data_IF_357828748427
#
_entry.id   IF_357828748427
#
_cell.length_a   1.000
_cell.length_b   1.000
_cell.length_c   1.000
_cell.angle_alpha   90.00
_cell.angle_beta   90.00
_cell.angle_gamma   90.00
#
_symmetry.space_group_name_H-M   'P 1'
#
loop_
_entity.id
_entity.type
_entity.pdbx_description
1 polymer ?
#
# COMPACT_ATOMS: atom_id res chain seq x y z
N UNK A 1 -8.48 11.14 -20.24
CA UNK A 1 -8.53 12.37 -19.28
C UNK A 1 -7.08 12.87 -19.60
N UNK A 2 -6.68 14.23 -19.86
CA UNK A 2 -5.23 15.20 -19.76
C UNK A 2 -4.54 14.70 -19.12
N UNK A 3 -3.67 13.44 -18.59
CA UNK A 3 -2.77 13.88 -17.32
C UNK A 3 -2.20 15.18 -16.97
N UNK A 4 -1.71 16.57 -17.48
CA UNK A 4 -1.86 17.31 -17.42
C UNK A 4 -2.84 17.95 -15.76
N UNK A 5 -4.08 17.40 -16.28
CA UNK A 5 -5.01 18.16 -15.46
C UNK A 5 -5.25 17.45 -14.17
N UNK A 6 -4.80 16.06 -13.99
CA UNK A 6 -4.78 15.33 -13.35
C UNK A 6 -3.47 15.96 -12.21
N UNK A 7 -1.77 16.48 -12.26
CA UNK A 7 -1.45 16.91 -11.84
C UNK A 7 -1.14 18.05 -11.51
N UNK A 8 -1.87 19.18 -12.15
CA UNK A 8 -2.63 20.48 -11.56
C UNK A 8 -3.43 20.68 -10.62
N UNK A 9 -4.57 19.69 -10.53
CA UNK A 9 -5.34 19.15 -9.66
C UNK A 9 -4.50 18.68 -8.57
N UNK A 10 -3.89 18.16 -8.61
CA UNK A 10 -2.59 17.40 -7.58
C UNK A 10 -2.06 18.53 -6.81
N UNK A 11 -1.08 19.63 -7.40
CA UNK A 11 -0.53 20.58 -6.95
C UNK A 11 -1.34 21.39 -6.09
N UNK A 12 -2.41 21.67 -6.33
CA UNK A 12 -3.50 22.48 -6.16
C UNK A 12 -3.91 22.04 -4.39
N UNK A 13 -4.08 21.04 -4.83
CA UNK A 13 -4.44 19.89 -3.41
C UNK A 13 -3.34 20.10 -2.41
N UNK A 14 -1.78 19.87 -2.65
CA UNK A 14 -0.86 20.43 -1.99
C UNK A 14 -0.77 21.42 -1.32
N UNK A 15 -0.90 22.25 -2.42
CA UNK A 15 -1.06 23.60 -2.10
C UNK A 15 -2.07 24.36 -0.73
N UNK A 16 -3.05 23.58 -0.98
CA UNK A 16 -3.90 24.00 -0.04
C UNK A 16 -3.62 23.37 1.04
N UNK A 17 -3.20 22.00 1.37
CA UNK A 17 -2.53 21.08 2.49
C UNK A 17 -1.49 21.99 2.97
N UNK A 18 -0.73 23.00 2.19
CA UNK A 18 0.04 24.03 3.10
C UNK A 18 -0.41 25.03 3.78
N UNK A 19 -1.34 25.51 2.88
CA UNK A 19 -2.00 26.84 3.76
C UNK A 19 -2.89 26.21 4.70
N UNK A 20 -3.35 25.15 5.04
CA UNK A 20 -4.54 24.73 6.06
C UNK A 20 -4.16 24.97 7.73
N UNK A 21 -4.84 26.07 8.25
CA UNK A 21 -5.08 25.70 9.62
C UNK A 21 -6.13 24.73 10.63
N UNK A 22 -5.68 24.36 11.30
CA UNK A 22 -6.02 23.28 12.22
C UNK A 22 -7.92 23.11 11.99
N UNK A 23 -8.57 24.34 11.68
CA UNK A 23 -10.23 24.15 11.75
C UNK A 23 -10.72 24.47 10.15
N UNK A 24 -9.99 24.14 8.78
CA UNK A 24 -10.19 24.76 7.70
C UNK A 24 -11.11 23.85 7.03
N UNK A 25 -11.81 23.66 6.15
CA UNK A 25 -12.65 22.76 5.49
C UNK A 25 -12.16 23.23 3.91
N UNK A 26 -10.94 22.51 3.18
CA UNK A 26 -10.65 22.64 1.87
C UNK A 26 -11.92 22.10 1.08
N UNK A 27 -12.24 22.23 -0.44
CA UNK A 27 -12.56 21.59 -1.49
C UNK A 27 -11.64 22.20 -2.60
N UNK A 28 -11.68 21.24 -3.18
CA UNK A 28 -11.14 21.36 -4.96
C UNK A 28 -11.88 20.72 -5.54
N UNK A 29 -12.29 21.03 -7.17
CA UNK A 29 -13.34 20.55 -8.08
C UNK A 29 -12.38 19.30 -8.44
N UNK A 30 -13.04 18.33 -9.17
CA UNK A 30 -12.39 17.41 -10.22
C UNK A 30 -13.86 16.64 -10.78
N UNK A 31 -13.49 17.52 -12.17
CA UNK A 31 -14.89 17.02 -13.33
C UNK A 31 -15.98 17.32 -12.54
N UNK A 32 -15.98 18.99 -12.67
CA UNK A 32 -17.25 19.17 -11.50
C UNK A 32 -17.72 18.71 -10.07
N UNK A 33 -17.03 17.61 -10.25
CA UNK A 33 -17.32 16.97 -8.81
C UNK A 33 -16.15 18.21 -7.53
N UNK A 34 -16.87 18.14 -6.35
CA UNK A 34 -15.96 18.52 -5.33
C UNK A 34 -15.27 17.56 -4.34
N UNK A 35 -14.43 17.77 -3.95
CA UNK A 35 -13.87 16.83 -2.96
C UNK A 35 -13.15 17.79 -1.93
N UNK A 36 -13.82 17.11 -0.71
CA UNK A 36 -13.25 17.72 0.77
C UNK A 36 -11.91 16.92 1.60
N UNK A 37 -11.61 18.20 1.95
CA UNK A 37 -10.52 17.78 2.81
C UNK A 37 -10.45 18.37 4.05
N UNK A 38 -10.76 17.67 5.23
CA UNK A 38 -10.86 17.70 6.40
C UNK A 38 -9.99 17.47 7.26
N UNK A 39 -9.47 17.98 8.30
CA UNK A 39 -8.64 17.73 9.12
C UNK A 39 -9.18 17.74 10.72
N UNK A 40 -9.17 17.08 11.37
CA UNK A 40 -9.56 16.73 12.64
C UNK A 40 -8.95 15.92 13.46
N UNK A 41 -8.67 16.35 14.33
CA UNK A 41 -7.64 16.00 15.89
C UNK A 41 -6.07 15.67 15.33
N UNK A 42 -5.91 16.32 13.99
CA UNK A 42 -4.81 16.07 13.43
C UNK A 42 -4.54 15.00 12.46
N UNK A 43 -5.78 13.86 12.02
CA UNK A 43 -6.33 13.32 11.32
C UNK A 43 -6.86 14.10 10.08
N UNK A 44 -6.29 13.81 8.62
CA UNK A 44 -7.18 13.72 7.51
C UNK A 44 -7.89 12.96 7.01
N UNK A 45 -8.96 13.34 6.33
CA UNK A 45 -10.46 12.73 5.77
C UNK A 45 -10.60 13.64 4.84
N UNK A 46 -10.57 12.41 3.37
CA UNK A 46 -10.80 13.08 1.63
C UNK A 46 -12.59 11.92 2.01
N UNK A 47 -13.26 13.35 1.49
CA UNK A 47 -14.42 13.56 1.13
C UNK A 47 -14.59 14.00 -0.08
N UNK A 48 -15.42 12.76 -0.81
CA UNK A 48 -16.30 12.96 -2.16
C UNK A 48 -17.01 13.78 -2.01
N UNK A 49 -17.84 14.65 -2.17
CA UNK A 49 -19.08 15.02 -2.41
C UNK A 49 -19.99 14.44 -3.10
N UNK A 50 -21.35 14.66 -3.00
CA UNK A 50 -22.45 13.62 -3.69
C UNK A 50 -22.26 13.17 -4.98
N UNK A 51 -21.86 12.09 -5.10
CA UNK A 51 -22.19 10.77 -6.07
C UNK A 51 -22.76 11.14 -7.24
N UNK A 52 -22.85 12.22 -7.88
CA UNK A 52 -24.55 11.35 -8.64
C UNK A 52 -24.49 9.87 -8.92
N UNK A 53 -26.15 9.45 -8.77
CA UNK A 53 -26.27 8.24 -9.31
C UNK A 53 -25.88 7.61 -10.78
N UNK A 54 -26.23 8.28 -11.66
CA UNK A 54 -25.76 7.97 -12.79
C UNK A 54 -24.04 8.21 -12.73
N UNK A 55 -23.07 7.75 -11.86
CA UNK A 55 -22.09 7.66 -11.67
C UNK A 55 -21.25 6.71 -13.47
N UNK A 56 -20.98 7.45 -14.18
CA UNK A 56 -19.75 7.08 -15.40
C UNK A 56 -19.12 6.57 -15.02
N UNK A 57 -17.63 6.39 -16.11
CA UNK A 57 -16.56 5.72 -15.76
C UNK A 57 -15.81 6.57 -14.77
N UNK A 58 -16.01 8.37 -15.11
CA UNK A 58 -15.34 9.18 -14.65
C UNK A 58 -15.58 9.41 -12.58
N UNK A 59 -16.67 8.79 -12.49
CA UNK A 59 -17.11 8.82 -10.69
C UNK A 59 -16.13 7.62 -10.07
N UNK A 60 -16.05 6.56 -10.53
CA UNK A 60 -14.94 5.09 -10.09
C UNK A 60 -13.76 5.67 -10.62
N UNK A 61 -13.08 6.01 -11.43
CA UNK A 61 -11.92 6.62 -11.54
C UNK A 61 -11.31 7.63 -10.54
N UNK A 62 -12.47 8.47 -10.11
CA UNK A 62 -12.39 9.23 -8.94
C UNK A 62 -11.87 8.84 -7.61
N UNK A 63 -13.41 7.46 -7.53
CA UNK A 63 -12.58 6.99 -6.09
C UNK A 63 -11.31 6.13 -6.03
N UNK A 64 -11.14 5.82 -7.57
CA UNK A 64 -9.60 4.70 -7.88
C UNK A 64 -8.70 5.85 -7.38
N UNK A 65 -8.68 7.10 -7.82
CA UNK A 65 -7.44 8.18 -7.67
C UNK A 65 -7.74 8.61 -5.80
N UNK A 66 -8.96 8.57 -5.66
CA UNK A 66 -8.72 9.10 -4.23
C UNK A 66 -7.85 8.37 -3.05
N UNK A 67 -8.65 6.95 -3.19
CA UNK A 67 -8.28 5.87 -2.49
C UNK A 67 -6.48 5.58 -2.86
N UNK A 68 -5.75 5.63 -4.15
CA UNK A 68 -4.43 5.88 -4.11
C UNK A 68 -3.71 7.42 -3.53
N UNK A 69 -4.83 8.19 -3.27
CA UNK A 69 -4.25 8.98 -3.05
C UNK A 69 -3.91 9.10 -1.25
N UNK A 70 -4.89 8.56 -0.94
CA UNK A 70 -4.92 8.31 1.09
C UNK A 70 -3.72 7.52 1.11
N UNK A 71 -3.51 6.16 0.28
CA UNK A 71 -2.56 5.52 0.68
C UNK A 71 -1.07 6.35 0.61
N UNK A 72 -0.98 7.05 -0.67
CA UNK A 72 0.61 7.72 -0.38
C UNK A 72 0.75 8.83 0.58
N UNK A 73 -0.65 9.26 0.85
CA UNK A 73 -0.23 10.28 2.12
C UNK A 73 -0.20 9.54 3.29
N UNK A 74 -0.90 8.37 3.59
CA UNK A 74 -0.76 7.96 4.93
C UNK A 74 -2.14 8.15 5.77
N UNK A 75 -3.13 8.23 4.91
CA UNK A 75 -4.45 8.71 5.55
C UNK A 75 -5.56 7.84 5.23
N UNK A 76 -6.43 7.46 6.62
CA UNK A 76 -7.74 6.79 6.27
C UNK A 76 -8.45 7.18 5.14
N UNK A 77 -8.99 6.27 4.31
CA UNK A 77 -9.73 6.58 3.28
C UNK A 77 -10.99 6.64 4.29
N UNK A 78 -12.06 7.91 4.01
CA UNK A 78 -13.38 8.00 5.32
C UNK A 78 -13.85 8.58 3.90
N UNK A 79 -15.07 8.51 3.41
CA UNK A 79 -16.00 9.55 3.06
C UNK A 79 -17.03 9.76 3.88
N UNK A 80 -17.23 10.83 3.58
CA UNK A 80 -18.78 11.53 4.74
C UNK A 80 -19.83 12.04 3.83
N UNK A 81 -21.25 11.96 4.54
CA UNK A 81 -22.45 12.74 3.52
C UNK A 81 -22.70 12.10 2.62
N UNK A 82 -22.24 10.74 2.60
CA UNK A 82 -23.03 9.64 1.54
C UNK A 82 -24.16 9.74 1.64
N UNK A 83 -25.28 9.90 1.07
CA UNK A 83 -26.32 10.04 0.50
C UNK A 83 -26.92 8.00 0.82
N UNK A 84 -27.67 7.44 1.26
CA UNK A 84 -28.20 5.96 1.15
C UNK A 84 -28.21 5.43 -0.48
N UNK A 85 -28.49 6.30 -1.51
CA UNK A 85 -28.80 5.69 -2.47
C UNK A 85 -27.40 5.71 -3.66
N UNK A 86 -26.18 6.31 -2.78
CA UNK A 86 -24.96 5.95 -3.30
C UNK A 86 -23.79 4.93 -2.77
N UNK A 87 -24.30 4.62 -1.45
CA UNK A 87 -23.67 3.52 -0.76
C UNK A 87 -23.67 2.02 -1.45
N UNK A 88 -24.27 1.73 -2.19
CA UNK A 88 -24.64 0.61 -3.11
C UNK A 88 -23.35 0.70 -4.38
N UNK A 89 -23.52 2.33 -4.49
CA UNK A 89 -22.38 2.28 -5.76
C UNK A 89 -20.84 2.27 -5.19
N UNK A 90 -20.88 2.31 -4.01
CA UNK A 90 -19.37 2.27 -2.93
C UNK A 90 -19.27 1.17 -2.90
N UNK A 91 -20.35 0.71 -2.34
CA UNK A 91 -20.17 -1.24 -2.44
C UNK A 91 -19.77 -1.68 -3.41
N UNK A 92 -20.21 -1.38 -4.27
CA UNK A 92 -19.75 -1.80 -5.62
C UNK A 92 -18.08 -1.32 -6.46
N UNK A 93 -17.72 -0.65 -5.78
CA UNK A 93 -16.40 -0.33 -6.23
C UNK A 93 -15.22 -0.69 -5.42
N UNK A 94 -15.64 -0.59 -3.68
CA UNK A 94 -14.78 -0.92 -2.95
C UNK A 94 -14.49 -2.65 -2.17
N UNK A 95 -14.37 -3.46 -2.10
CA UNK A 95 -14.24 -4.80 -1.27
C UNK A 95 -14.99 -4.70 0.09
N UNK A 96 -14.50 -3.93 0.73
CA UNK A 96 -14.30 -3.44 2.49
C UNK A 96 -14.65 -2.54 3.34
N UNK A 97 -16.05 -1.97 2.89
CA UNK A 97 -16.88 -0.98 3.28
C UNK A 97 -17.04 -0.98 4.76
N UNK A 98 -17.05 -0.18 5.69
CA UNK A 98 -17.40 -0.40 7.00
C UNK A 98 -18.44 1.15 6.96
N UNK A 99 -19.44 1.35 6.65
CA UNK A 99 -20.81 2.07 6.63
C UNK A 99 -21.15 2.41 8.33
N UNK A 100 -21.97 3.47 8.50
CA UNK A 100 -21.88 4.10 9.75
C UNK A 100 -23.27 5.64 9.60
N UNK A 101 -24.21 5.29 10.29
CA UNK A 101 -25.43 6.82 10.33
C UNK A 101 -25.20 7.44 11.44
N UNK A 102 -25.19 8.57 10.71
CA UNK A 102 -25.30 9.49 11.98
C UNK A 102 -25.89 9.83 13.10
N UNK A 103 -26.32 10.07 14.17
CA UNK A 103 -26.91 10.17 15.03
C UNK A 103 -28.16 10.78 14.83
N UNK A 104 -28.34 11.65 14.17
CA UNK A 104 -29.39 12.57 14.17
C UNK A 104 -29.50 12.62 12.27
N UNK A 105 -29.11 11.79 11.56
CA UNK A 105 -29.45 11.74 10.27
C UNK A 105 -29.48 10.09 9.64
N UNK A 106 -30.92 9.41 9.07
CA UNK A 106 -30.54 8.10 8.94
C UNK A 106 -30.36 7.94 7.57
N UNK A 107 -30.44 8.93 6.48
CA UNK A 107 -30.13 8.80 5.38
C UNK A 107 -28.61 9.20 4.42
N UNK A 108 -27.97 10.11 5.44
CA UNK A 108 -26.29 9.82 5.30
C UNK A 108 -25.54 8.85 6.01
N UNK A 109 -24.73 9.01 5.00
CA UNK A 109 -23.47 7.74 5.61
C UNK A 109 -22.21 8.46 5.88
N UNK A 110 -21.36 8.02 7.03
CA UNK A 110 -20.03 7.84 7.08
C UNK A 110 -19.45 6.51 6.61
N UNK A 111 -18.94 6.57 5.95
CA UNK A 111 -17.93 5.45 5.55
C UNK A 111 -16.29 5.48 5.56
N UNK A 112 -16.55 4.61 6.01
CA UNK A 112 -14.60 4.07 6.26
C UNK A 112 -14.31 2.72 5.12
N UNK A 113 -13.54 3.15 4.29
CA UNK A 113 -13.29 1.83 3.40
C UNK A 113 -11.34 1.20 3.72
N UNK A 114 -11.83 -0.01 4.19
CA UNK A 114 -10.75 -0.90 4.57
C UNK A 114 -10.29 -1.35 3.52
N UNK A 115 -8.93 -1.54 3.48
CA UNK A 115 -7.90 -2.82 2.47
C UNK A 115 -7.44 -3.87 3.01
N UNK A 116 -7.03 -5.07 2.94
CA UNK A 116 -7.15 -6.15 3.26
C UNK A 116 -6.20 -6.04 4.05
N UNK A 117 -5.25 -5.53 4.43
CA UNK A 117 -4.31 -5.31 5.77
C UNK A 117 -5.29 -4.72 6.84
N UNK A 118 -6.04 -3.95 6.73
CA UNK A 118 -6.93 -3.88 7.57
C UNK A 118 -8.02 -4.63 8.68
N UNK A 119 -8.07 -5.44 7.60
CA UNK A 119 -8.93 -7.18 8.00
C UNK A 119 -7.88 -7.90 8.45
N UNK A 120 -6.97 -7.48 8.82
CA UNK A 120 -5.96 -8.72 9.71
C UNK A 120 -6.38 -8.36 11.21
N UNK A 121 -6.32 -9.69 12.13
CA UNK A 121 -5.96 -10.11 13.33
C UNK A 121 -4.14 -10.11 13.97
N UNK A 122 -3.48 -9.33 13.77
CA UNK A 122 -2.25 -9.30 13.08
C UNK A 122 -1.60 -9.58 12.38
N UNK A 123 0.10 -10.14 12.61
CA UNK A 123 0.53 -10.36 11.31
C UNK A 123 0.57 -11.46 11.26
N UNK A 124 0.35 -12.25 10.04
CA UNK A 124 -0.47 -13.47 9.11
C UNK A 124 1.55 -14.08 9.35
N UNK A 125 1.04 -15.49 9.68
CA UNK A 125 2.61 -16.37 9.66
C UNK A 125 1.82 -17.43 8.45
N UNK A 126 2.81 -17.81 7.32
CA UNK A 126 3.17 -18.67 6.35
C UNK A 126 4.49 -19.66 6.77
N UNK A 127 4.39 -21.06 6.36
CA UNK A 127 5.22 -22.13 5.77
C UNK A 127 5.39 -22.08 4.68
N UNK A 128 6.14 -22.32 4.05
CA UNK A 128 6.54 -22.92 2.68
C UNK A 128 7.70 -22.85 1.67
N UNK A 129 7.64 -24.36 1.42
CA UNK A 129 8.76 -24.95 0.98
C UNK A 129 10.28 -24.36 1.82
N UNK A 130 10.59 -24.95 3.02
CA UNK A 130 11.25 -24.53 4.10
C UNK A 130 11.67 -22.97 4.58
N UNK A 131 10.36 -21.95 3.94
CA UNK A 131 10.48 -20.68 3.96
C UNK A 131 9.02 -20.52 4.73
N UNK A 132 9.41 -19.33 6.30
CA UNK A 132 8.42 -19.30 7.03
C UNK A 132 8.64 -17.63 6.81
N UNK A 133 7.61 -16.92 6.29
CA UNK A 133 7.37 -15.55 6.71
C UNK A 133 6.27 -15.13 7.88
N UNK A 134 6.76 -14.36 8.65
CA UNK A 134 6.36 -14.04 9.71
C UNK A 134 6.47 -12.70 10.42
N UNK A 135 6.43 -12.61 11.64
CA UNK A 135 6.35 -10.81 12.62
C UNK A 135 8.14 -10.87 12.36
N UNK A 136 8.78 -9.38 12.05
CA UNK A 136 9.79 -8.79 12.29
C UNK A 136 9.95 -8.66 13.72
N UNK A 137 10.74 -9.30 14.74
CA UNK A 137 10.88 -8.60 15.92
C UNK A 137 12.10 -8.42 16.68
N UNK A 138 12.16 -7.91 17.86
CA UNK A 138 13.31 -7.30 18.18
C UNK A 138 14.04 -8.18 18.68
N UNK A 139 14.21 -9.21 18.45
CA UNK A 139 15.55 -9.87 18.53
C UNK A 139 15.64 -10.21 16.59
N UNK A 140 15.69 -9.60 15.58
CA UNK A 140 15.95 -9.52 14.79
C UNK A 140 17.09 -8.70 14.16
N UNK A 141 16.72 -7.13 14.95
CA UNK A 141 17.58 -5.97 14.76
C UNK A 141 18.64 -5.97 14.26
N UNK A 142 19.60 -6.42 14.29
CA UNK A 142 20.84 -6.83 14.12
C UNK A 142 21.33 -7.19 12.42
N UNK A 143 20.21 -8.26 12.53
CA UNK A 143 20.45 -8.68 10.84
C UNK A 143 19.23 -7.49 10.02
N UNK A 144 18.85 -7.48 10.56
CA UNK A 144 17.70 -6.46 9.88
C UNK A 144 18.25 -5.50 9.51
N UNK A 145 19.05 -4.63 10.52
CA UNK A 145 20.06 -3.63 10.20
C UNK A 145 20.68 -3.58 9.31
N UNK A 146 21.24 -5.15 9.27
CA UNK A 146 22.41 -5.50 8.45
C UNK A 146 22.14 -5.58 6.66
N UNK A 147 20.57 -5.60 6.69
CA UNK A 147 19.81 -5.86 5.29
C UNK A 147 19.27 -4.53 4.95
N UNK A 148 19.25 -3.70 5.43
CA UNK A 148 18.79 -2.08 5.51
C UNK A 148 19.79 -1.59 5.21
N UNK A 149 20.76 -1.79 5.69
CA UNK A 149 22.25 -0.83 5.43
C UNK A 149 23.03 -1.03 4.21
N UNK A 150 22.78 -2.28 3.89
CA UNK A 150 23.72 -2.98 2.42
C UNK A 150 23.04 -2.12 1.29
N UNK A 151 24.30 -1.13 0.73
CA UNK A 151 24.21 -0.33 -0.63
C UNK A 151 24.05 -1.02 -1.59
N UNK A 152 24.41 -2.01 -2.17
CA UNK A 152 24.40 -2.82 -2.87
C UNK A 152 23.30 -3.83 -3.29
N UNK A 153 22.86 -4.25 -2.01
CA UNK A 153 21.68 -4.63 -2.05
C UNK A 153 19.96 -4.26 -2.13
N UNK A 154 20.15 -3.10 -1.33
CA UNK A 154 19.39 -1.56 -1.64
C UNK A 154 18.92 -0.53 -2.94
N UNK A 155 20.17 -0.76 -3.14
CA UNK A 155 20.09 0.01 -5.21
C UNK A 155 18.53 0.34 -5.46
N UNK A 156 18.17 -0.78 -5.53
CA UNK A 156 16.54 -1.07 -6.03
C UNK A 156 15.48 -1.53 -5.14
N UNK A 157 15.84 -1.25 -3.99
CA UNK A 157 14.85 -1.30 -2.97
C UNK A 157 13.59 -0.03 -3.11
N UNK A 158 14.49 1.12 -2.88
CA UNK A 158 14.12 2.59 -3.18
C UNK A 158 13.77 3.35 -1.90
N UNK A 159 14.47 2.76 -0.69
CA UNK A 159 14.48 3.74 0.30
C UNK A 159 16.42 4.35 0.27
N UNK A 160 16.36 5.02 0.54
CA UNK A 160 17.86 6.09 0.99
C UNK A 160 17.90 5.50 2.41
N UNK A 161 19.05 4.88 2.51
CA UNK A 161 19.46 4.98 3.99
C UNK A 161 20.38 5.69 4.52
N UNK A 162 20.12 6.11 5.17
CA UNK A 162 20.98 7.28 6.73
C UNK A 162 22.09 6.76 6.81
N UNK A 163 22.99 5.89 6.32
CA UNK A 163 24.43 4.96 7.10
C UNK A 163 25.16 5.71 7.68
N UNK A 164 24.95 7.06 8.18
CA UNK A 164 25.97 8.20 8.79
C UNK A 164 24.95 7.74 10.33
N UNK A 165 24.44 7.02 11.01
CA UNK A 165 23.69 6.53 12.20
C UNK A 165 23.23 4.83 12.67
N UNK A 166 24.14 4.35 12.44
CA UNK A 166 23.23 2.75 12.13
C UNK A 166 22.65 2.31 13.59
N UNK A 167 22.93 2.74 14.52
CA UNK A 167 22.11 2.39 15.37
C UNK A 167 20.99 3.10 15.78
N UNK A 168 20.76 4.46 15.26
CA UNK A 168 19.41 4.97 15.45
C UNK A 168 18.38 4.64 13.73
N UNK A 169 19.14 3.84 12.88
CA UNK A 169 18.84 3.71 11.95
C UNK A 169 17.77 2.28 12.30
N UNK A 170 18.35 1.36 13.10
CA UNK A 170 17.77 0.30 13.62
C UNK A 170 16.46 0.42 14.45
N UNK A 171 16.44 0.75 14.82
CA UNK A 171 15.33 0.90 15.63
C UNK A 171 14.04 2.06 14.99
N UNK A 172 14.69 3.30 14.06
CA UNK A 172 14.09 3.69 13.45
C UNK A 172 13.06 2.75 12.65
N UNK A 173 13.97 1.79 12.00
CA UNK A 173 13.17 1.06 10.49
C UNK A 173 12.57 -0.01 11.15
N UNK A 174 12.26 -0.80 12.37
CA UNK A 174 11.26 -1.42 12.96
C UNK A 174 9.96 -0.72 13.44
N UNK A 175 10.70 0.84 14.02
CA UNK A 175 8.80 1.75 14.29
C UNK A 175 8.47 1.94 13.10
N UNK A 176 9.03 2.04 11.76
CA UNK A 176 8.37 2.46 10.61
C UNK A 176 7.85 1.75 10.04
N UNK A 177 8.38 0.18 10.04
CA UNK A 177 7.39 -0.79 9.56
C UNK A 177 6.30 -1.11 9.99
N UNK A 178 6.25 -1.42 11.78
CA UNK A 178 5.33 -1.05 12.64
C UNK A 178 3.82 -0.01 12.71
N UNK A 179 4.23 1.06 12.07
CA UNK A 179 3.75 2.28 12.01
C UNK A 179 2.79 2.16 10.49
N UNK A 180 3.79 1.60 9.70
CA UNK A 180 3.08 1.52 7.94
C UNK A 180 2.26 0.61 8.17
N UNK A 181 2.68 -0.64 8.87
CA UNK A 181 1.15 -1.80 9.18
C UNK A 181 0.21 -1.04 9.53
N UNK A 182 0.22 -0.53 10.86
CA UNK A 182 -0.80 0.09 11.39
C UNK A 182 -1.55 1.10 11.19
N UNK A 183 -1.39 1.67 10.04
CA UNK A 183 -2.02 2.56 8.83
C UNK A 183 -2.48 1.83 7.28
N UNK A 184 -2.61 0.46 7.86
CA UNK A 184 -2.94 -0.27 6.52
C UNK A 184 -1.50 0.12 5.34
N UNK A 185 -1.27 0.03 5.04
CA UNK A 185 0.15 0.85 3.94
C UNK A 185 0.91 -0.15 3.81
N UNK A 186 1.73 -1.01 4.67
CA UNK A 186 2.13 -1.86 4.29
C UNK A 186 2.94 -2.80 5.34
N UNK A 187 2.89 -3.75 4.88
CA UNK A 187 3.38 -5.60 5.58
C UNK A 187 4.56 -5.62 5.64
N UNK A 188 5.82 -5.84 6.44
CA UNK A 188 6.88 -5.87 6.32
C UNK A 188 7.11 -7.40 6.91
N UNK A 189 7.51 -8.49 6.18
CA UNK A 189 7.91 -9.48 7.02
C UNK A 189 8.86 -10.00 6.91
N UNK A 190 9.21 -10.79 8.29
CA UNK A 190 10.85 -11.62 7.83
C UNK A 190 10.63 -13.28 7.38
N UNK A 191 11.37 -12.71 6.47
CA UNK A 191 11.86 -14.26 5.42
C UNK A 191 12.88 -15.18 6.93
N UNK A 192 12.38 -16.11 7.33
CA UNK A 192 13.23 -17.41 8.12
C UNK A 192 13.35 -18.26 7.20
N UNK A 193 14.76 -18.81 7.45
CA UNK A 193 14.98 -20.31 6.56
C UNK A 193 15.91 -20.60 8.39
N UNK A 194 14.94 -22.06 8.38
CA UNK A 194 15.84 -23.02 9.97
C UNK A 194 15.62 -22.02 11.54
N UNK A 195 14.27 -21.07 11.29
CA UNK A 195 13.91 -20.17 11.99
C UNK A 195 15.02 -18.93 12.36
N UNK A 196 15.91 -19.09 11.17
CA UNK A 196 16.91 -17.44 11.49
C UNK A 196 16.29 -16.56 10.13
N UNK A 197 16.51 -15.39 10.69
CA UNK A 197 16.31 -14.35 9.74
C UNK A 197 17.55 -14.36 8.46
N UNK A 198 16.71 -14.32 6.89
CA UNK A 198 17.58 -14.46 6.09
C UNK A 198 16.94 -13.40 4.75
N UNK A 199 15.93 -12.82 5.54
CA UNK A 199 15.76 -11.95 4.54
C UNK A 199 14.56 -11.11 4.92
N UNK A 200 13.94 -10.17 3.64
CA UNK A 200 12.28 -9.47 4.22
C UNK A 200 11.85 -9.76 2.97
N UNK A 201 10.02 -10.10 3.33
CA UNK A 201 9.23 -9.62 2.35
C UNK A 201 8.18 -8.76 2.59
N UNK A 202 8.02 -8.10 1.46
CA UNK A 202 6.73 -7.04 1.79
C UNK A 202 5.16 -7.11 0.56
N UNK A 203 4.47 -6.70 1.76
CA UNK A 203 3.18 -5.96 0.84
C UNK A 203 3.16 -4.74 1.01
N UNK A 204 2.74 -4.03 -0.20
CA UNK A 204 2.84 -2.73 -0.16
C UNK A 204 1.95 -2.62 -0.85
N UNK A 205 1.75 -0.89 -1.03
CA UNK A 205 0.65 0.05 -1.79
C UNK A 205 -0.50 -0.79 -1.91
N UNK A 206 -1.80 -1.25 -0.97
CA UNK A 206 -2.37 -1.61 -1.26
C UNK A 206 -3.49 -0.57 -1.19
N UNK A 207 -4.56 -1.02 -2.77
CA UNK A 207 -5.21 -0.03 -3.43
C UNK A 207 -6.52 -0.21 -3.02
N UNK A 208 -7.03 -0.31 -2.12
CA UNK A 208 -8.03 -0.91 -1.67
C UNK A 208 -9.42 -1.45 -2.48
N UNK A 209 -8.87 -1.71 -4.19
CA UNK A 209 -9.88 -2.56 -4.52
C UNK A 209 -9.25 -4.14 -5.08
N UNK A 210 -8.24 -4.57 -3.74
CA UNK A 210 -7.57 -5.95 -3.77
C UNK A 210 -6.59 -6.55 -4.87
N UNK A 211 -5.52 -5.28 -4.65
CA UNK A 211 -4.33 -5.15 -5.19
C UNK A 211 -3.33 -4.53 -4.57
N UNK A 212 -2.50 -5.19 -4.48
CA UNK A 212 -1.35 -4.55 -3.62
C UNK A 212 0.39 -4.41 -4.64
N UNK A 213 1.58 -4.31 -4.38
CA UNK A 213 3.28 -4.76 -4.50
C UNK A 213 3.55 -5.56 -3.82
N UNK A 214 4.33 -6.35 -4.31
CA UNK A 214 5.16 -7.04 -3.44
C UNK A 214 6.43 -7.46 -3.36
N UNK A 215 7.56 -6.98 -2.81
CA UNK A 215 8.83 -6.84 -2.96
C UNK A 215 9.25 -8.22 -1.97
N UNK A 216 10.81 -8.22 -2.33
CA UNK A 216 11.62 -9.36 -1.83
C UNK A 216 13.01 -9.05 -1.54
N UNK A 217 13.60 -9.05 -0.53
CA UNK A 217 15.24 -8.72 -0.55
C UNK A 217 15.49 -9.85 0.81
N UNK A 218 16.78 -10.58 0.08
CA UNK A 218 17.29 -11.45 1.02
C UNK A 218 18.74 -11.15 1.11
N UNK A 219 19.16 -11.35 2.37
CA UNK A 219 20.59 -10.84 2.81
C UNK A 219 21.70 -11.50 1.96
N UNK A 220 22.55 -10.88 1.55
CA UNK A 220 24.06 -11.15 0.74
C UNK A 220 24.41 -12.84 0.74
N UNK A 221 25.21 -12.91 1.93
CA UNK A 221 25.15 -14.16 2.10
C UNK A 221 24.34 -15.67 2.15
N UNK A 222 22.91 -14.64 2.03
CA UNK A 222 21.76 -16.25 2.14
C UNK A 222 21.59 -15.91 0.58
N UNK A 223 22.30 -15.30 -0.24
CA UNK A 223 21.85 -15.59 -2.72
C UNK A 223 22.53 -16.53 -2.78
N UNK A 224 21.82 -16.94 -3.74
CA UNK A 224 22.19 -18.50 -4.74
C UNK A 224 21.75 -19.51 -4.20
N UNK A 225 20.96 -19.88 -2.99
CA UNK A 225 20.69 -20.63 -2.62
C UNK A 225 18.46 -21.20 -2.78
N UNK A 226 18.35 -20.46 -3.98
CA UNK A 226 16.87 -19.95 -4.17
C UNK A 226 15.99 -19.04 -2.94
N UNK A 227 16.61 -18.64 -1.60
CA UNK A 227 15.64 -18.36 -0.94
C UNK A 227 14.52 -17.40 -1.12
N UNK A 228 14.81 -16.43 -2.43
CA UNK A 228 14.13 -14.99 -3.13
C UNK A 228 13.34 -15.62 -4.04
N UNK A 229 13.40 -16.67 -4.57
CA UNK A 229 12.21 -17.29 -5.51
C UNK A 229 10.77 -17.97 -4.38
N UNK A 230 11.80 -18.79 -3.17
CA UNK A 230 10.75 -19.55 -2.13
C UNK A 230 9.57 -18.23 -1.46
N UNK A 231 10.52 -17.41 -0.87
CA UNK A 231 9.58 -16.21 -0.43
C UNK A 231 9.10 -15.41 -1.39
N UNK A 232 8.80 -15.72 -2.54
CA UNK A 232 8.50 -15.01 -3.36
C UNK A 232 7.33 -16.19 -3.77
N UNK A 233 7.19 -16.78 -3.64
CA UNK A 233 6.22 -17.79 -4.06
C UNK A 233 5.16 -18.04 -2.63
N UNK A 234 5.86 -18.15 -1.55
CA UNK A 234 5.45 -18.01 0.20
C UNK A 234 4.51 -16.58 0.28
N UNK A 235 5.00 -15.42 -0.37
CA UNK A 235 4.42 -14.31 -0.42
C UNK A 235 3.10 -14.09 -1.50
N UNK A 236 3.62 -14.72 -2.43
CA UNK A 236 1.95 -14.65 -3.14
C UNK A 236 1.05 -16.13 -2.31
N UNK A 237 1.19 -16.83 -2.06
CA UNK A 237 0.13 -17.34 -0.87
C UNK A 237 -0.30 -17.04 -0.18
N UNK A 238 0.34 -16.53 0.73
CA UNK A 238 -0.20 -15.28 1.87
C UNK A 238 -0.89 -14.26 1.28
N UNK A 239 -0.54 -13.70 -0.26
CA UNK A 239 -1.27 -12.72 -0.49
C UNK A 239 -2.73 -13.57 -0.96
N UNK A 240 -2.82 -14.66 -1.16
CA UNK A 240 -4.10 -15.15 -1.32
C UNK A 240 -5.10 -15.18 -0.41
N UNK A 241 -4.52 -15.92 0.33
CA UNK A 241 -4.85 -16.15 2.10
C UNK A 241 -5.31 -14.96 2.77
N UNK A 242 -4.93 -13.82 2.50
CA UNK A 242 -5.67 -12.21 2.91
C UNK A 242 -6.55 -11.94 1.99
N UNK A 243 -6.55 -12.41 0.64
CA UNK A 243 -8.13 -11.79 0.20
C UNK A 243 -7.68 -11.33 -0.95
N UNK A 244 -6.23 -10.99 -1.02
CA UNK A 244 -6.06 -10.04 -2.85
C UNK A 244 -6.38 -11.00 -3.77
N UNK A 245 -6.99 -10.09 -4.82
CA UNK A 245 -7.43 -10.82 -6.09
C UNK A 245 -6.05 -10.74 -6.72
N UNK A 246 -5.27 -9.41 -6.84
CA UNK A 246 -4.38 -9.40 -7.75
C UNK A 246 -3.34 -9.47 -7.17
N UNK A 247 -1.66 -9.38 -7.21
CA UNK A 247 -0.40 -8.86 -7.26
C UNK A 247 0.86 -8.38 -8.11
N UNK A 248 0.99 -7.06 -7.82
CA UNK A 248 1.91 -7.10 -9.05
C UNK A 248 3.36 -6.64 -8.00
N UNK A 249 4.55 -6.83 -9.45
CA UNK A 249 5.60 -6.35 -9.00
C UNK A 249 6.05 -5.11 -9.81
N UNK A 250 7.05 -4.17 -9.14
CA UNK A 250 7.65 -3.23 -10.12
C UNK A 250 9.42 -3.83 -9.72
N UNK A 251 9.98 -3.97 -11.06
CA UNK A 251 11.55 -4.00 -11.39
C UNK A 251 11.89 -3.44 -11.90
N UNK A 252 13.13 -2.80 -11.31
CA UNK A 252 13.90 -1.92 -12.05
C UNK A 252 14.98 -2.95 -13.62
N UNK A 253 14.51 -1.76 -14.42
CA UNK A 253 14.69 -2.59 -16.12
C UNK A 253 16.33 -2.91 -16.21
N UNK A 254 17.06 -2.27 -14.80
CA UNK A 254 18.47 -2.77 -15.08
C UNK A 254 18.61 -3.92 -13.71
N UNK A 255 17.65 -4.44 -13.04
CA UNK A 255 17.82 -5.35 -12.24
C UNK A 255 17.36 -6.78 -12.95
N UNK A 256 18.45 -7.49 -13.73
CA UNK A 256 17.84 -8.80 -14.65
C UNK A 256 18.53 -10.21 -13.56
N UNK A 257 18.76 -10.17 -12.46
CA UNK A 257 18.32 -10.86 -11.33
C UNK A 257 16.58 -11.35 -10.77
N UNK A 258 15.80 -9.51 -10.70
CA UNK A 258 15.12 -10.16 -9.82
C UNK A 258 13.98 -10.31 -11.30
N UNK A 259 14.25 -9.54 -12.33
CA UNK A 259 13.16 -9.66 -13.28
C UNK A 259 13.36 -10.91 -13.59
N UNK A 260 14.34 -11.68 -14.13
CA UNK A 260 14.67 -13.31 -14.25
C UNK A 260 13.45 -14.10 -12.89
N UNK A 261 13.58 -13.80 -11.99
CA UNK A 261 13.10 -14.20 -10.51
C UNK A 261 11.60 -14.35 -11.02
N UNK A 262 11.20 -12.86 -11.17
CA UNK A 262 9.73 -12.84 -10.76
C UNK A 262 8.95 -13.30 -11.98
N UNK A 263 9.41 -13.41 -13.29
CA UNK A 263 8.96 -13.95 -14.96
C UNK A 263 8.75 -15.43 -14.47
N UNK A 264 9.38 -15.88 -13.18
CA UNK A 264 8.95 -17.34 -12.98
C UNK A 264 7.32 -17.17 -12.13
N UNK A 265 7.02 -16.28 -11.64
CA UNK A 265 5.42 -16.81 -10.83
C UNK A 265 4.67 -15.61 -11.50
N UNK A 266 4.92 -14.49 -12.28
CA UNK A 266 3.89 -13.17 -12.67
C UNK A 266 4.12 -12.73 -13.68
N UNK A 267 3.24 -12.54 -14.70
CA UNK A 267 3.49 -12.10 -16.11
C UNK A 267 3.77 -10.83 -15.97
N UNK A 268 4.34 -10.23 -17.49
CA UNK A 268 4.96 -9.09 -17.95
C UNK A 268 3.59 -8.32 -18.05
N UNK A 269 2.84 -7.22 -17.79
CA UNK A 269 2.10 -6.86 -18.04
C UNK A 269 2.44 -5.12 -18.88
N UNK A 270 3.32 -4.79 -18.29
CA UNK A 270 4.30 -3.54 -18.80
C UNK A 270 5.51 -3.11 -18.87
N UNK A 271 6.24 -2.64 -19.54
CA UNK A 271 7.60 -1.65 -19.80
C UNK A 271 7.60 -0.71 -20.20
N UNK A 272 8.58 0.19 -18.74
CA UNK A 272 8.98 1.85 -18.77
C UNK A 272 10.74 1.58 -19.29
N UNK A 273 11.13 2.40 -19.78
CA UNK A 273 12.24 2.51 -19.83
C UNK A 273 13.26 2.66 -18.47
N UNK A 274 12.14 2.45 -17.02
CA UNK A 274 13.34 2.27 -15.79
C UNK A 274 12.53 1.51 -14.86
N UNK A 275 11.52 0.85 -15.52
CA UNK A 275 10.93 -0.45 -14.53
C UNK A 275 10.16 -1.69 -15.36
N UNK A 276 9.91 -2.70 -15.55
CA UNK A 276 9.58 -3.95 -15.99
C UNK A 276 8.18 -4.12 -14.44
N UNK A 277 6.74 -4.18 -15.18
CA UNK A 277 5.92 -4.29 -14.45
C UNK A 277 5.33 -5.76 -14.47
N UNK A 278 5.24 -6.61 -13.34
CA UNK A 278 4.45 -7.49 -13.34
C UNK A 278 3.05 -7.50 -13.19
N UNK A 279 2.26 -8.73 -13.20
CA UNK A 279 1.02 -8.62 -12.25
C UNK A 279 1.22 -10.79 -12.34
N UNK A 280 0.22 -11.05 -11.04
CA UNK A 280 -0.56 -11.99 -11.20
C UNK A 280 -1.94 -11.79 -10.39
N UNK A 281 -3.04 -12.49 -11.18
CA UNK A 281 -4.61 -12.51 -10.71
C UNK A 281 -4.03 -13.75 -9.53
N UNK A 282 -4.87 -13.75 -8.52
CA UNK A 282 -5.06 -14.83 -7.61
C UNK A 282 -5.94 -15.29 -7.27
N UNK A 283 -7.39 -14.91 -8.39
CA UNK A 283 -8.72 -15.50 -8.94
C UNK A 283 -8.62 -16.68 -9.50
#
# INVERSE_FOLDING_TARGET
MDPEFVDDAFEIICGISESMTDETDCAFAYLERVLYVRIYDGERYVFPLPFMLDADADAREACIRLAAYAIRELIPLIITDVPREELEFLCSVFPHIDAFTYEDDDDSFYVKVNNELDMLDGVPCIELDGITLDELTDSDKEKYARLCQDRELNQYWGYDVDVDNPDKVIEYYLEVVRRESSFGVAMALAVREDGELVGEATIYDFNYLGSALIAVRVLPECHGRGIGSRATKALIELARQIGLKEVRAEVYAKNEKSIKMTSRYMNVVDRTESKVIFALSLE
#
